data_IF_444824975869
#
_entry.id   IF_444824975869
#
_cell.length_a   1.000
_cell.length_b   1.000
_cell.length_c   1.000
_cell.angle_alpha   90.00
_cell.angle_beta   90.00
_cell.angle_gamma   90.00
#
_symmetry.space_group_name_H-M   'P 1'
#
loop_
_entity.id
_entity.type
_entity.pdbx_description
1 polymer ?
#
# COMPACT_ATOMS: atom_id res chain seq x y z
N UNK A 1 -10.48 0.82 -39.23
CA UNK A 1 -11.37 -0.15 -37.91
C UNK A 1 -9.79 -0.50 -37.07
N UNK A 2 -10.23 0.14 -35.75
CA UNK A 2 -8.75 0.02 -34.93
C UNK A 2 -8.41 -1.59 -34.70
N UNK A 3 -7.60 -2.28 -35.10
CA UNK A 3 -7.46 -3.57 -35.03
C UNK A 3 -6.88 -3.66 -34.01
N UNK A 4 -7.43 -4.44 -32.86
CA UNK A 4 -7.09 -4.98 -31.42
C UNK A 4 -6.36 -5.72 -31.40
N UNK A 5 -4.47 -5.73 -30.92
CA UNK A 5 -3.81 -6.56 -30.53
C UNK A 5 -3.19 -6.23 -29.22
N UNK A 6 -3.11 -7.38 -28.62
CA UNK A 6 -2.34 -7.81 -27.29
C UNK A 6 -1.28 -6.87 -27.53
N UNK A 7 0.13 -7.25 -28.30
CA UNK A 7 1.00 -6.69 -28.02
C UNK A 7 0.98 -5.19 -28.46
N UNK A 8 -0.05 -4.17 -29.43
CA UNK A 8 -0.40 -3.19 -29.96
C UNK A 8 -0.86 -2.59 -28.55
N UNK A 9 -1.78 -3.35 -27.66
CA UNK A 9 -2.33 -2.73 -26.87
C UNK A 9 -0.99 -2.31 -25.24
N UNK A 10 -0.07 -3.68 -25.01
CA UNK A 10 0.71 -3.31 -24.22
C UNK A 10 1.43 -2.56 -24.70
N UNK A 11 1.83 -2.04 -26.37
CA UNK A 11 3.02 -1.49 -26.49
C UNK A 11 4.32 -2.43 -26.56
N UNK A 12 4.47 -3.38 -26.93
CA UNK A 12 5.79 -4.17 -26.83
C UNK A 12 5.63 -5.02 -28.25
N UNK A 13 6.89 -5.50 -28.55
CA UNK A 13 7.14 -6.16 -29.48
C UNK A 13 6.39 -7.74 -29.62
N UNK A 14 6.50 -8.43 -30.58
CA UNK A 14 6.02 -9.75 -30.70
C UNK A 14 7.07 -11.35 -30.21
N UNK A 15 8.46 -10.44 -30.14
CA UNK A 15 9.38 -10.72 -29.47
C UNK A 15 9.79 -10.31 -28.13
N UNK A 16 8.77 -9.66 -27.40
CA UNK A 16 9.28 -9.15 -26.34
C UNK A 16 9.22 -10.61 -24.80
N UNK A 17 9.95 -10.60 -24.51
CA UNK A 17 10.37 -11.02 -23.10
C UNK A 17 9.26 -10.90 -22.14
N UNK A 18 8.59 -11.95 -21.41
CA UNK A 18 7.98 -12.40 -20.26
C UNK A 18 8.13 -11.11 -19.29
N UNK A 19 9.26 -10.80 -19.04
CA UNK A 19 9.44 -9.47 -18.21
C UNK A 19 9.41 -7.90 -18.70
N UNK A 20 9.26 -7.63 -20.40
CA UNK A 20 9.25 -6.73 -20.89
C UNK A 20 7.57 -6.50 -20.91
N UNK A 21 7.00 -7.88 -21.17
CA UNK A 21 5.37 -7.63 -20.85
C UNK A 21 5.25 -7.34 -19.35
N UNK A 22 5.65 -7.35 -18.53
CA UNK A 22 5.89 -7.35 -17.04
C UNK A 22 5.61 -5.42 -17.12
N UNK A 23 6.78 -5.14 -17.57
CA UNK A 23 7.27 -4.10 -16.98
C UNK A 23 6.42 -2.67 -18.35
N UNK A 24 5.87 -3.24 -19.43
CA UNK A 24 4.79 -2.60 -20.40
C UNK A 24 3.22 -2.59 -19.17
N UNK A 25 3.30 -3.52 -18.86
CA UNK A 25 1.69 -3.59 -17.99
C UNK A 25 1.47 -2.84 -16.64
N UNK A 26 3.00 -2.80 -16.23
CA UNK A 26 2.81 -1.93 -15.02
C UNK A 26 2.48 -0.07 -15.46
N UNK A 27 3.46 -0.23 -16.42
CA UNK A 27 3.45 1.23 -17.00
C UNK A 27 2.50 1.83 -17.38
N UNK A 28 1.88 0.80 -18.45
CA UNK A 28 0.04 1.53 -18.80
C UNK A 28 -0.83 1.14 -17.57
N UNK A 29 -0.75 0.29 -16.39
CA UNK A 29 -1.45 -0.04 -15.31
C UNK A 29 -1.49 1.73 -14.61
N UNK A 30 0.21 2.31 -14.31
CA UNK A 30 -0.09 3.01 -13.71
C UNK A 30 -1.07 4.72 -14.61
N UNK A 31 -0.45 4.55 -15.77
CA UNK A 31 -1.37 5.40 -16.46
C UNK A 31 -2.49 5.55 -16.59
N UNK A 32 -3.30 4.48 -16.67
CA UNK A 32 -5.07 4.28 -16.85
C UNK A 32 -5.35 4.19 -15.24
N UNK A 33 -5.07 3.97 -14.27
CA UNK A 33 -5.25 3.81 -13.00
C UNK A 33 -6.67 4.45 -12.93
N UNK A 34 -7.71 3.61 -12.31
CA UNK A 34 -8.93 4.39 -11.98
C UNK A 34 -9.00 5.36 -10.89
N UNK A 35 -8.50 5.83 -10.08
CA UNK A 35 -8.33 6.75 -9.29
C UNK A 35 -7.62 7.88 -9.65
N UNK A 36 -6.69 7.78 -10.73
CA UNK A 36 -6.14 9.01 -11.54
C UNK A 36 -7.07 9.54 -12.13
N UNK A 37 -8.06 8.66 -13.00
CA UNK A 37 -8.94 9.00 -14.17
C UNK A 37 -10.14 9.16 -13.62
N UNK A 38 -10.96 9.16 -12.67
CA UNK A 38 -12.24 9.07 -12.10
C UNK A 38 -13.09 9.32 -12.67
N UNK A 39 -12.80 10.60 -13.88
CA UNK A 39 -13.55 11.47 -14.54
C UNK A 39 -13.68 10.92 -16.08
N UNK A 40 -12.65 9.66 -16.35
CA UNK A 40 -12.63 9.23 -17.86
C UNK A 40 -12.84 8.03 -18.23
N UNK A 41 -13.94 7.92 -18.48
CA UNK A 41 -14.41 6.65 -19.31
C UNK A 41 -13.83 5.50 -19.78
N UNK A 42 -12.77 5.92 -20.87
CA UNK A 42 -12.04 5.83 -21.61
C UNK A 42 -11.04 5.11 -21.09
N UNK A 43 -10.79 5.69 -19.88
CA UNK A 43 -9.59 5.22 -19.36
C UNK A 43 -9.98 3.94 -18.60
N UNK A 44 -11.02 3.53 -17.91
CA UNK A 44 -11.46 2.18 -17.45
C UNK A 44 -11.66 1.23 -18.79
N UNK A 45 -11.91 1.59 -19.82
CA UNK A 45 -12.22 0.45 -21.13
C UNK A 45 -10.64 0.02 -21.49
N UNK A 46 -9.96 1.33 -21.40
CA UNK A 46 -8.37 0.91 -21.59
C UNK A 46 -7.84 0.41 -21.11
N UNK A 47 -8.04 0.17 -19.44
CA UNK A 47 -7.85 -0.59 -18.40
C UNK A 47 -7.71 -1.95 -18.74
N UNK A 48 -9.18 -2.26 -19.18
CA UNK A 48 -9.53 -3.29 -18.91
C UNK A 48 -8.88 -4.38 -20.24
N UNK A 49 -8.49 -3.48 -21.74
CA UNK A 49 -7.71 -4.10 -22.58
C UNK A 49 -6.43 -4.13 -22.45
N UNK A 50 -5.85 -3.48 -21.43
CA UNK A 50 -4.49 -3.39 -20.79
C UNK A 50 -4.63 -5.27 -19.74
N UNK A 51 -5.82 -5.14 -19.08
CA UNK A 51 -5.46 -5.83 -18.09
C UNK A 51 -5.79 -7.35 -18.60
N UNK A 52 -6.46 -7.53 -19.72
CA UNK A 52 -6.26 -8.78 -20.83
C UNK A 52 -5.24 -8.92 -21.60
N UNK A 53 -4.75 -8.14 -22.63
CA UNK A 53 -3.73 -8.18 -23.00
C UNK A 53 -2.31 -8.86 -22.33
N UNK A 54 -2.23 -8.43 -21.06
CA UNK A 54 -1.52 -8.98 -19.45
C UNK A 54 -1.71 -10.27 -19.63
N UNK A 55 -2.82 -10.96 -19.48
CA UNK A 55 -3.20 -12.28 -18.40
C UNK A 55 -3.27 -13.15 -19.54
N UNK A 56 -3.28 -12.49 -21.01
CA UNK A 56 -2.58 -13.61 -22.14
C UNK A 56 -1.39 -13.40 -22.40
N UNK A 57 -0.60 -12.66 -22.71
CA UNK A 57 0.72 -12.41 -22.82
C UNK A 57 1.66 -12.79 -22.07
N UNK A 58 1.38 -12.48 -20.49
CA UNK A 58 2.02 -13.46 -19.35
C UNK A 58 1.80 -14.57 -19.40
N UNK A 59 0.99 -15.12 -19.29
CA UNK A 59 1.41 -17.00 -19.66
C UNK A 59 1.55 -17.34 -21.10
N UNK A 60 2.53 -18.66 -20.67
CA UNK A 60 3.04 -18.87 -22.00
C UNK A 60 2.14 -20.22 -22.73
N UNK A 61 1.15 -20.51 -22.05
CA UNK A 61 0.59 -21.32 -22.86
C UNK A 61 -0.42 -20.41 -23.72
N UNK A 62 -1.43 -19.63 -22.39
CA UNK A 62 -2.20 -18.16 -23.91
C UNK A 62 -1.65 -17.88 -24.28
N UNK A 63 -0.37 -17.42 -24.36
CA UNK A 63 0.52 -16.49 -25.75
C UNK A 63 0.76 -17.01 -26.43
N UNK A 64 1.08 -18.18 -26.46
CA UNK A 64 1.13 -19.65 -27.25
C UNK A 64 0.15 -19.80 -28.46
N UNK A 65 -1.11 -19.77 -27.81
CA UNK A 65 -2.64 -20.03 -28.35
C UNK A 65 -3.11 -18.51 -29.19
N UNK A 66 -2.54 -17.57 -28.60
CA UNK A 66 -2.92 -15.90 -29.08
C UNK A 66 -2.10 -16.27 -30.16
N UNK A 67 -0.88 -16.11 -29.98
CA UNK A 67 -0.05 -16.48 -31.55
C UNK A 67 -0.29 -17.19 -32.76
N UNK A 68 -0.92 -18.40 -32.52
CA UNK A 68 -1.68 -19.36 -33.34
C UNK A 68 -2.61 -18.82 -33.79
N UNK A 69 -3.74 -18.31 -33.32
CA UNK A 69 -4.82 -17.63 -33.85
C UNK A 69 -4.24 -16.26 -34.80
N UNK A 70 -3.21 -15.50 -34.35
CA UNK A 70 -1.99 -14.32 -35.07
C UNK A 70 -2.23 -15.20 -36.50
N UNK A 71 -1.59 -16.10 -36.29
CA UNK A 71 -1.34 -16.42 -37.46
C UNK A 71 -2.14 -17.11 -38.93
N UNK A 72 -3.15 -17.67 -38.01
CA UNK A 72 -4.24 -18.02 -38.77
C UNK A 72 -5.16 -17.01 -39.11
N UNK A 73 -5.52 -16.07 -38.50
CA UNK A 73 -6.25 -14.83 -38.80
C UNK A 73 -6.25 -13.71 -38.65
N UNK A 74 -4.57 -13.38 -38.08
CA UNK A 74 -4.01 -11.45 -38.49
C UNK A 74 -5.23 -11.15 -37.58
N UNK A 75 -5.28 -9.81 -38.40
CA UNK A 75 -6.02 -8.62 -37.71
C UNK A 75 -7.07 -9.14 -37.27
N UNK A 76 -7.79 -10.01 -37.18
CA UNK A 76 -9.20 -10.93 -36.45
C UNK A 76 -8.61 -11.83 -35.40
N UNK A 77 -7.84 -11.85 -34.90
CA UNK A 77 -7.27 -12.87 -34.16
C UNK A 77 -7.72 -12.32 -32.51
N UNK A 78 -7.33 -10.89 -32.07
CA UNK A 78 -8.24 -10.98 -30.34
C UNK A 78 -9.55 -11.25 -30.34
N UNK A 79 -10.93 -10.78 -32.05
CA UNK A 79 -12.00 -11.17 -31.64
C UNK A 79 -12.27 -12.96 -31.42
N UNK A 80 -11.37 -13.44 -32.38
CA UNK A 80 -11.56 -15.17 -32.87
C UNK A 80 -11.02 -15.40 -31.01
N UNK A 81 -9.78 -14.96 -30.46
CA UNK A 81 -9.64 -15.58 -29.22
C UNK A 81 -11.00 -14.71 -28.17
N UNK A 82 -11.10 -14.16 -28.32
CA UNK A 82 -12.39 -13.21 -27.20
C UNK A 82 -13.61 -14.36 -27.18
N UNK A 83 -13.70 -14.69 -29.02
CA UNK A 83 -15.06 -15.60 -28.57
C UNK A 83 -14.73 -16.91 -28.02
N UNK A 84 -13.58 -17.22 -28.04
CA UNK A 84 -13.57 -18.89 -27.27
C UNK A 84 -13.08 -18.66 -26.21
N UNK A 85 -12.69 -17.38 -25.06
CA UNK A 85 -12.40 -17.52 -23.65
C UNK A 85 -12.87 -16.75 -23.66
N UNK A 86 -13.45 -17.24 -22.19
CA UNK A 86 -14.47 -16.12 -21.37
C UNK A 86 -13.53 -15.26 -20.34
N UNK A 87 -13.80 -14.28 -19.78
CA UNK A 87 -13.09 -12.91 -18.95
C UNK A 87 -12.35 -14.15 -18.00
N UNK A 88 -13.19 -14.68 -17.13
CA UNK A 88 -13.18 -15.69 -16.14
C UNK A 88 -11.74 -16.76 -16.60
N UNK A 89 -11.50 -17.62 -17.93
CA UNK A 89 -11.05 -18.31 -18.36
C UNK A 89 -9.35 -16.97 -18.68
N UNK A 90 -9.34 -16.55 -19.04
CA UNK A 90 -8.74 -15.26 -19.69
C UNK A 90 -7.79 -15.28 -18.09
N UNK A 91 -8.39 -14.67 -17.52
CA UNK A 91 -7.56 -13.83 -15.93
C UNK A 91 -7.24 -15.34 -14.42
N UNK A 92 -7.84 -16.81 -15.47
CA UNK A 92 -7.14 -17.35 -14.07
C UNK A 92 -5.95 -17.95 -14.82
N UNK A 93 -5.08 -18.13 -13.56
CA UNK A 93 -3.90 -18.06 -13.44
C UNK A 93 -2.67 -17.29 -13.42
N UNK A 94 -4.08 -16.63 -13.91
CA UNK A 94 -2.94 -15.20 -14.46
C UNK A 94 -2.34 -14.40 -13.02
N UNK A 95 -0.81 -14.29 -12.47
CA UNK A 95 -0.56 -13.15 -11.29
C UNK A 95 -1.19 -12.12 -11.39
N UNK A 96 -1.81 -11.33 -12.44
CA UNK A 96 -2.44 -9.86 -12.62
C UNK A 96 -2.63 -9.33 -11.69
N UNK A 97 -2.90 -10.01 -10.04
CA UNK A 97 -3.76 -10.15 -8.58
C UNK A 97 -2.64 -9.40 -8.39
N UNK A 98 -1.45 -9.98 -8.12
CA UNK A 98 -0.14 -9.90 -7.06
C UNK A 98 0.12 -8.91 -7.55
N UNK A 99 0.92 -8.48 -8.99
CA UNK A 99 0.86 -6.93 -9.47
C UNK A 99 0.07 -5.93 -8.96
N UNK A 100 -0.86 -5.91 -9.17
CA UNK A 100 -1.70 -5.37 -9.00
C UNK A 100 -1.65 -4.83 -7.57
N UNK A 101 -1.70 -5.75 -6.28
CA UNK A 101 -1.36 -5.84 -4.96
C UNK A 101 0.00 -4.76 -4.81
N UNK A 102 0.75 -5.20 -5.37
CA UNK A 102 1.97 -4.76 -5.09
C UNK A 102 1.78 -3.23 -5.62
N UNK A 103 1.35 -2.86 -6.90
CA UNK A 103 1.02 -1.92 -7.13
C UNK A 103 -0.27 -0.99 -6.32
N UNK A 104 -1.08 -0.97 -5.71
CA UNK A 104 -1.55 -0.70 -4.83
C UNK A 104 -0.81 -0.51 -3.26
N UNK A 105 0.00 -1.02 -3.14
CA UNK A 105 1.13 -1.03 -1.94
C UNK A 105 1.73 -0.14 -1.73
N UNK A 106 2.81 -0.10 -3.25
CA UNK A 106 3.71 1.05 -3.61
C UNK A 106 3.12 2.45 -3.72
N UNK A 107 1.56 2.55 -4.04
CA UNK A 107 1.17 3.72 -4.72
C UNK A 107 -0.34 3.95 -3.47
N UNK A 108 -0.31 3.34 -2.79
CA UNK A 108 -1.83 3.90 -1.71
C UNK A 108 -2.66 3.49 -2.62
N UNK A 109 -3.36 3.20 -3.48
CA UNK A 109 -4.09 3.06 -4.14
C UNK A 109 -5.28 1.68 -3.37
N UNK A 110 -6.50 2.61 -3.56
CA UNK A 110 -7.72 1.25 -3.18
C UNK A 110 -7.08 -0.53 -3.88
N UNK A 111 -7.78 -1.25 -3.41
CA UNK A 111 -7.15 -2.79 -3.46
C UNK A 111 -7.74 -3.18 -4.82
N UNK A 112 -7.47 -4.18 -5.70
CA UNK A 112 -7.81 -4.47 -6.80
C UNK A 112 -9.22 -5.01 -6.94
N UNK A 113 -9.91 -5.76 -5.47
CA UNK A 113 -10.81 -6.71 -5.15
C UNK A 113 -11.89 -5.59 -5.28
N UNK A 114 -11.70 -4.24 -5.50
CA UNK A 114 -12.92 -3.46 -5.21
C UNK A 114 -13.04 -2.50 -6.53
N UNK A 115 -11.79 -2.49 -7.10
CA UNK A 115 -11.58 -1.37 -8.50
C UNK A 115 -12.49 -2.54 -9.71
N UNK A 116 -11.94 -4.07 -9.46
CA UNK A 116 -12.29 -5.14 -10.69
C UNK A 116 -13.61 -5.10 -10.35
N UNK A 117 -14.50 -5.14 -9.37
CA UNK A 117 -15.93 -5.16 -9.43
C UNK A 117 -16.64 -4.20 -9.66
N UNK A 118 -16.30 -3.11 -9.20
CA UNK A 118 -17.00 -1.69 -10.08
C UNK A 118 -16.51 -1.71 -11.44
N UNK A 119 -15.36 -2.60 -11.96
CA UNK A 119 -15.36 -2.30 -13.82
C UNK A 119 -16.14 -3.47 -14.19
N UNK A 120 -16.10 -4.80 -13.85
CA UNK A 120 -16.18 -6.37 -14.12
C UNK A 120 -17.97 -6.47 -13.27
N UNK A 121 -18.61 -6.08 -12.51
CA UNK A 121 -19.13 -6.27 -11.72
C UNK A 121 -19.20 -7.53 -11.11
N UNK A 122 -19.87 -7.79 -9.86
CA UNK A 122 -20.17 -8.26 -8.66
C UNK A 122 -19.95 -9.92 -8.68
N UNK A 123 -20.22 -10.56 -10.02
CA UNK A 123 -19.63 -12.26 -10.33
C UNK A 123 -17.99 -12.71 -10.44
N UNK A 124 -17.21 -11.24 -10.60
CA UNK A 124 -16.06 -11.44 -10.84
C UNK A 124 -15.46 -11.48 -9.29
N UNK A 125 -15.02 -12.99 -9.35
CA UNK A 125 -14.00 -13.52 -8.12
C UNK A 125 -12.97 -13.81 -8.39
N UNK A 126 -11.89 -13.16 -7.80
CA UNK A 126 -10.21 -13.62 -8.13
C UNK A 126 -10.28 -14.21 -7.43
N UNK A 127 -9.62 -15.49 -8.26
CA UNK A 127 -9.45 -17.10 -7.72
C UNK A 127 -8.04 -16.59 -6.99
N UNK A 128 -8.33 -16.29 -5.47
CA UNK A 128 -7.05 -16.83 -4.83
C UNK A 128 -6.15 -17.81 -4.92
N UNK A 129 -5.15 -17.70 -5.74
CA UNK A 129 -3.96 -18.57 -5.82
C UNK A 129 -3.33 -18.35 -4.02
N UNK A 130 -3.59 -18.79 -3.48
CA UNK A 130 -3.01 -19.12 -2.07
C UNK A 130 -1.88 -20.08 -1.62
N UNK A 131 -0.63 -19.57 -2.83
CA UNK A 131 -0.05 -20.54 -2.37
C UNK A 131 0.62 -21.03 -0.62
N UNK A 132 0.20 -22.39 -0.57
CA UNK A 132 1.11 -23.00 0.72
C UNK A 132 1.85 -22.44 0.99
N UNK A 133 2.46 -21.68 2.27
CA UNK A 133 3.94 -21.30 2.22
C UNK A 133 4.48 -20.12 3.16
N UNK A 134 4.41 -19.65 3.86
CA UNK A 134 5.40 -18.55 4.72
C UNK A 134 5.67 -18.03 3.78
N UNK A 135 5.18 -16.47 4.29
CA UNK A 135 6.40 -15.18 4.85
C UNK A 135 5.59 -14.10 5.81
N UNK A 136 6.17 -14.06 6.79
CA UNK A 136 5.88 -12.81 7.40
C UNK A 136 6.85 -11.80 7.24
N UNK A 137 6.54 -10.83 6.49
CA UNK A 137 7.86 -10.00 6.20
C UNK A 137 7.80 -8.81 7.84
N UNK A 138 9.08 -9.18 8.59
CA UNK A 138 9.51 -8.23 9.81
C UNK A 138 8.96 -6.88 8.62
N UNK A 139 8.99 -5.95 9.36
CA UNK A 139 9.06 -4.36 9.11
C UNK A 139 10.21 -3.88 8.47
N UNK A 140 10.26 -3.69 7.24
CA UNK A 140 12.26 -3.56 7.22
C UNK A 140 12.81 -3.82 5.66
N UNK A 141 12.68 -5.23 5.59
CA UNK A 141 13.03 -5.61 3.99
C UNK A 141 12.21 -5.79 2.74
N UNK A 142 12.75 -4.94 1.77
CA UNK A 142 11.76 -5.35 0.61
C UNK A 142 12.06 -6.61 -0.04
N UNK A 143 10.84 -7.48 -0.23
CA UNK A 143 11.00 -8.39 -0.74
C UNK A 143 11.84 -8.55 -2.41
N UNK A 144 12.76 -9.23 -2.15
CA UNK A 144 13.74 -9.75 -3.29
C UNK A 144 13.31 -10.55 -3.48
N UNK A 145 12.51 -10.93 -4.98
CA UNK A 145 12.15 -11.95 -5.77
C UNK A 145 12.87 -12.57 -6.58
N UNK A 146 12.93 -13.80 -6.83
CA UNK A 146 13.92 -14.33 -7.68
C UNK A 146 13.23 -14.79 -9.15
N UNK A 147 14.18 -13.62 -9.58
CA UNK A 147 13.71 -13.68 -11.39
C UNK A 147 13.17 -12.39 -11.62
N UNK A 148 13.67 -11.06 -11.29
CA UNK A 148 13.40 -9.89 -12.13
C UNK A 148 14.82 -9.08 -11.82
N UNK A 149 15.45 -8.81 -12.78
CA UNK A 149 16.83 -7.74 -12.63
C UNK A 149 16.49 -6.82 -12.76
N UNK A 150 15.57 -5.79 -12.16
CA UNK A 150 14.82 -5.07 -11.67
C UNK A 150 14.88 -4.46 -10.45
N UNK A 151 15.77 -4.47 -9.49
CA UNK A 151 15.83 -3.66 -8.15
C UNK A 151 14.66 -2.26 -8.28
N UNK A 152 13.78 -2.19 -7.38
CA UNK A 152 13.15 -1.32 -7.32
C UNK A 152 12.38 -0.21 -7.09
N UNK A 153 14.51 0.52 -6.85
CA UNK A 153 14.79 1.47 -6.91
C UNK A 153 15.39 2.13 -8.17
N UNK A 154 15.39 1.01 -9.23
CA UNK A 154 15.61 1.30 -10.84
C UNK A 154 14.16 1.32 -11.51
N UNK A 155 13.41 0.87 -11.03
CA UNK A 155 12.05 1.44 -11.75
C UNK A 155 11.09 2.48 -10.88
N UNK A 156 11.22 2.88 -9.71
CA UNK A 156 11.40 4.03 -8.93
C UNK A 156 11.72 5.29 -9.69
N UNK A 157 13.11 5.02 -10.70
CA UNK A 157 13.72 6.14 -11.16
C UNK A 157 13.09 6.25 -12.26
N UNK A 158 13.11 5.12 -12.84
CA UNK A 158 12.41 5.29 -14.26
C UNK A 158 11.26 5.88 -14.44
N UNK A 159 10.26 5.86 -13.48
CA UNK A 159 8.69 6.07 -13.67
C UNK A 159 8.79 7.88 -12.87
N UNK A 160 9.85 8.12 -12.12
CA UNK A 160 9.89 9.51 -11.48
C UNK A 160 10.29 10.41 -12.71
N UNK A 161 11.54 9.85 -13.69
CA UNK A 161 12.57 10.80 -14.67
C UNK A 161 11.71 10.51 -16.06
N UNK A 162 11.28 10.05 -16.17
CA UNK A 162 10.63 9.75 -18.09
C UNK A 162 9.00 9.73 -17.56
N UNK A 163 8.34 9.30 -17.01
CA UNK A 163 6.60 9.37 -16.90
C UNK A 163 6.53 10.49 -15.55
N UNK A 164 6.56 11.53 -15.29
CA UNK A 164 6.47 12.65 -14.24
C UNK A 164 5.77 12.01 -12.73
N UNK A 165 5.95 10.55 -12.23
CA UNK A 165 4.95 10.25 -11.19
C UNK A 165 5.69 10.43 -10.33
N UNK A 166 5.60 11.43 -9.39
CA UNK A 166 5.52 11.29 -7.82
C UNK A 166 5.23 10.31 -7.28
N UNK A 167 6.01 9.63 -6.36
CA UNK A 167 5.16 8.50 -6.12
C UNK A 167 5.00 8.98 -3.82
N UNK A 168 3.99 8.12 -3.57
CA UNK A 168 3.51 8.87 -2.27
C UNK A 168 4.40 7.83 -1.39
N UNK A 169 4.97 8.93 -0.53
CA UNK A 169 6.02 8.43 0.41
C UNK A 169 5.40 8.36 1.73
N UNK A 170 5.17 7.24 2.34
CA UNK A 170 5.04 7.48 4.01
C UNK A 170 5.74 8.38 4.94
N UNK A 171 4.86 9.06 5.96
CA UNK A 171 5.48 10.48 6.67
C UNK A 171 6.64 9.42 7.73
N UNK A 172 7.02 10.21 8.16
CA UNK A 172 7.97 9.70 9.16
C UNK A 172 7.21 9.30 10.26
N UNK A 173 7.78 8.16 10.81
CA UNK A 173 6.77 7.97 12.32
C UNK A 173 7.59 9.08 13.52
N UNK A 174 6.60 9.52 14.01
CA UNK A 174 7.06 10.45 15.36
C UNK A 174 7.35 9.47 16.72
N UNK A 175 7.77 9.84 17.22
CA UNK A 175 7.97 9.51 19.13
C UNK A 175 8.05 10.50 20.22
N UNK A 176 6.53 10.49 20.84
CA UNK A 176 6.91 11.59 22.47
C UNK A 176 6.91 10.73 23.71
N UNK A 177 7.08 11.22 24.78
CA UNK A 177 7.02 10.75 26.11
C UNK A 177 6.16 11.31 27.16
N UNK A 178 4.82 10.41 26.66
CA UNK A 178 3.81 11.19 27.84
C UNK A 178 3.78 10.44 29.30
N UNK A 179 3.62 11.61 30.62
CA UNK A 179 3.99 10.92 31.70
C UNK A 179 2.22 11.30 32.34
N UNK A 180 2.26 9.61 33.11
CA UNK A 180 0.53 9.62 33.61
C UNK A 180 0.54 9.72 34.91
N UNK A 181 0.00 9.78 35.78
CA UNK A 181 -0.50 9.19 37.06
C UNK A 181 -0.58 7.56 37.26
N UNK A 182 0.03 7.19 38.45
CA UNK A 182 -0.63 5.77 38.62
C UNK A 182 -1.58 5.39 38.93
N UNK A 183 -3.02 6.44 39.11
CA UNK A 183 -4.12 5.51 38.85
C UNK A 183 -4.60 5.73 37.67
N UNK A 184 -4.10 6.22 36.74
CA UNK A 184 -4.71 6.53 35.04
C UNK A 184 -4.22 4.91 34.54
N UNK A 185 -2.71 5.11 35.18
CA UNK A 185 -1.92 3.41 34.49
C UNK A 185 -3.05 2.25 34.80
N UNK A 186 -3.36 2.41 36.07
CA UNK A 186 -3.69 0.86 36.65
C UNK A 186 -4.91 0.78 35.97
N UNK A 187 -5.83 1.77 36.22
CA UNK A 187 -7.51 1.85 35.58
C UNK A 187 -7.69 1.55 34.71
N UNK A 188 -6.47 2.29 33.76
CA UNK A 188 -6.70 2.73 32.27
C UNK A 188 -7.73 4.00 32.35
N UNK A 189 -8.18 4.77 31.16
CA UNK A 189 -8.80 5.36 30.66
C UNK A 189 -8.23 6.89 29.70
N UNK A 190 -9.06 8.14 29.35
CA UNK A 190 -8.98 8.83 28.40
C UNK A 190 -8.00 9.75 29.36
N UNK A 191 -6.55 10.17 28.32
CA UNK A 191 -5.63 10.73 28.60
C UNK A 191 -5.03 12.00 27.16
N UNK A 192 -5.41 13.02 27.70
CA UNK A 192 -5.37 14.28 26.92
C UNK A 192 -3.99 14.58 26.54
N UNK A 193 -3.56 14.40 25.13
CA UNK A 193 -2.52 14.06 24.92
C UNK A 193 -2.41 15.99 23.24
N UNK A 194 -1.39 16.63 23.84
CA UNK A 194 -1.15 17.74 22.97
C UNK A 194 -0.17 17.58 22.01
N UNK A 195 -0.02 17.71 20.88
CA UNK A 195 1.20 16.96 20.03
C UNK A 195 2.11 18.79 19.94
N UNK A 196 2.83 18.92 20.16
CA UNK A 196 4.21 20.52 20.28
C UNK A 196 4.34 20.71 19.14
N UNK A 197 4.48 19.46 18.05
CA UNK A 197 5.07 20.18 16.70
C UNK A 197 3.77 20.72 15.87
N UNK A 198 2.45 20.31 16.00
CA UNK A 198 1.49 20.88 15.24
C UNK A 198 -0.20 21.52 16.00
N UNK A 199 0.42 21.66 17.59
CA UNK A 199 -1.06 22.09 18.37
C UNK A 199 -2.05 21.58 17.97
N UNK A 200 -2.04 20.19 17.87
CA UNK A 200 -3.60 19.60 17.64
C UNK A 200 -3.65 18.76 19.05
N UNK A 201 -4.49 18.87 19.64
CA UNK A 201 -5.20 17.62 20.85
C UNK A 201 -5.98 16.38 20.56
N UNK A 202 -5.58 15.40 21.26
CA UNK A 202 -6.00 14.10 20.70
C UNK A 202 -6.20 13.35 22.18
N UNK A 203 -7.21 12.93 22.30
CA UNK A 203 -7.96 11.95 23.70
C UNK A 203 -7.08 10.82 23.09
N UNK A 204 -6.09 10.18 23.97
CA UNK A 204 -5.70 9.04 23.74
C UNK A 204 -6.09 8.24 24.48
N UNK A 205 -6.37 6.61 24.29
CA UNK A 205 -7.01 5.76 25.04
C UNK A 205 -5.98 4.48 26.02
N UNK A 206 -5.73 5.16 27.15
CA UNK A 206 -4.73 4.32 27.52
C UNK A 206 -5.06 3.09 28.81
N UNK A 207 -4.83 1.86 28.17
CA UNK A 207 -5.43 0.56 28.73
C UNK A 207 -4.88 0.43 30.24
N UNK A 208 -5.57 -0.19 30.73
CA UNK A 208 -5.41 -0.66 32.29
C UNK A 208 -4.18 -1.66 32.41
N UNK A 209 -3.26 -1.05 33.54
CA UNK A 209 -2.02 -1.63 33.75
C UNK A 209 -0.96 -1.64 33.19
N UNK A 210 -1.19 -0.82 32.15
CA UNK A 210 0.30 -0.07 31.46
C UNK A 210 1.13 0.18 32.81
N UNK A 211 2.65 -0.09 32.22
CA UNK A 211 3.80 0.19 32.65
C UNK A 211 4.65 1.20 32.22
N UNK A 212 5.56 1.68 33.16
CA UNK A 212 6.55 2.57 32.40
C UNK A 212 7.35 1.98 31.43
N UNK A 213 7.90 2.50 29.94
CA UNK A 213 8.34 2.42 28.91
C UNK A 213 7.44 1.61 28.01
N UNK A 214 6.33 1.19 28.12
CA UNK A 214 5.30 0.60 27.08
C UNK A 214 4.87 1.66 26.24
N UNK A 215 5.07 1.50 24.99
CA UNK A 215 4.27 2.39 23.92
C UNK A 215 3.06 2.55 23.57
N UNK A 216 2.34 3.27 23.06
CA UNK A 216 0.86 3.13 22.31
C UNK A 216 1.00 4.01 21.51
N UNK A 217 0.56 3.08 20.33
CA UNK A 217 0.67 3.60 18.77
C UNK A 217 -0.61 4.23 18.49
N UNK A 218 -0.29 5.58 17.85
CA UNK A 218 -1.35 6.26 17.52
C UNK A 218 -1.59 6.42 15.55
N UNK A 219 -2.47 5.65 15.33
CA UNK A 219 -1.74 5.03 13.62
C UNK A 219 -2.24 6.92 13.03
N UNK A 220 -1.48 6.96 11.86
CA UNK A 220 -1.78 8.29 11.30
C UNK A 220 -1.43 9.23 11.76
N UNK A 221 -1.07 9.68 12.86
CA UNK A 221 -0.89 10.98 13.82
C UNK A 221 0.85 11.58 13.63
N UNK A 222 1.83 10.60 12.75
CA UNK A 222 2.94 11.18 12.63
C UNK A 222 3.05 12.51 12.01
N UNK A 223 4.01 12.40 11.07
CA UNK A 223 4.54 13.51 9.98
C UNK A 223 3.76 12.88 8.82
N UNK A 224 3.22 13.97 8.21
CA UNK A 224 2.64 14.13 7.24
C UNK A 224 3.17 13.57 5.82
N UNK A 225 2.51 12.14 5.23
CA UNK A 225 3.28 11.64 3.91
C UNK A 225 3.60 13.01 2.97
N UNK A 226 3.67 12.90 1.51
CA UNK A 226 4.05 13.33 0.39
C UNK A 226 3.19 12.87 -0.43
N UNK A 227 3.48 13.54 -1.37
CA UNK A 227 2.73 13.11 -2.70
C UNK A 227 1.24 11.67 -2.68
N UNK A 228 0.71 12.01 -1.53
CA UNK A 228 -0.79 11.35 -1.36
C UNK A 228 -0.31 9.91 -0.69
N UNK A 229 1.09 10.36 0.05
CA UNK A 229 1.58 8.66 1.03
C UNK A 229 0.61 8.77 2.23
N UNK A 230 0.64 8.00 2.57
CA UNK A 230 -0.10 7.76 4.09
C UNK A 230 0.71 8.72 5.20
N UNK A 231 0.30 8.92 6.07
CA UNK A 231 1.04 9.65 7.01
C UNK A 231 1.61 8.28 8.19
N UNK A 232 2.90 9.14 8.75
CA UNK A 232 3.56 8.33 9.81
C UNK A 232 2.67 7.77 10.90
N UNK A 233 2.99 6.86 11.68
CA UNK A 233 2.22 7.07 13.24
C UNK A 233 2.78 7.75 14.16
N UNK A 234 2.61 8.02 15.13
CA UNK A 234 3.14 8.59 16.43
C UNK A 234 3.05 7.71 17.71
N UNK A 235 4.39 7.45 18.34
CA UNK A 235 4.43 6.43 18.92
C UNK A 235 4.63 7.19 20.59
N UNK A 236 3.59 6.73 21.37
CA UNK A 236 3.88 7.59 22.97
C UNK A 236 4.41 6.23 23.85
N UNK A 237 5.91 6.58 24.50
CA UNK A 237 6.38 6.14 25.38
C UNK A 237 5.71 6.30 26.68
N UNK A 238 5.37 5.52 27.54
CA UNK A 238 4.71 5.86 28.83
C UNK A 238 5.79 6.47 30.01
N UNK A 239 5.35 7.06 30.54
CA UNK A 239 6.24 7.01 31.90
C UNK A 239 5.18 7.49 32.76
N UNK A 240 5.32 6.24 33.81
CA UNK A 240 4.37 6.41 35.34
C UNK A 240 5.35 7.34 36.32
N UNK A 241 4.21 8.84 36.60
CA UNK A 241 4.97 9.15 38.25
C UNK A 241 5.24 7.72 38.89
N UNK A 242 6.29 8.08 39.63
CA UNK A 242 7.12 7.71 40.85
C UNK A 242 6.02 7.95 42.11
N UNK A 243 5.56 7.20 42.67
CA UNK A 243 4.82 7.46 43.97
C UNK A 243 5.71 7.73 45.08
N UNK A 244 6.67 7.17 45.42
CA UNK A 244 7.84 6.85 45.72
C UNK A 244 8.27 8.90 45.94
N UNK A 245 8.55 9.46 44.54
CA UNK A 245 9.52 10.96 44.74
C UNK A 245 7.71 11.89 45.12
N UNK A 246 6.22 11.46 44.83
CA UNK A 246 5.34 12.24 45.49
C UNK A 246 5.50 12.39 46.99
N UNK A 247 5.77 11.02 47.52
CA UNK A 247 5.70 11.29 49.19
C UNK A 247 6.30 11.57 49.60
N UNK A 248 7.73 11.71 48.73
CA UNK A 248 8.83 12.30 49.32
C UNK A 248 9.01 14.14 49.06
N UNK A 249 8.54 14.61 48.02
CA UNK A 249 7.99 15.78 48.20
C UNK A 249 7.15 16.32 49.12
N UNK A 250 6.03 15.83 49.24
CA UNK A 250 4.74 15.67 49.82
C UNK A 250 5.34 15.93 51.60
N UNK A 251 6.53 14.75 51.99
CA UNK A 251 6.98 15.00 53.27
C UNK A 251 7.97 16.18 53.34
N UNK A 252 8.63 16.76 52.21
CA UNK A 252 9.49 17.91 52.21
C UNK A 252 8.90 19.26 52.54
N UNK A 253 7.76 19.14 51.80
CA UNK A 253 6.80 20.27 51.64
C UNK A 253 5.93 20.43 53.05
N UNK A 254 5.75 19.46 54.15
CA UNK A 254 5.19 19.56 55.34
C UNK A 254 6.07 19.61 56.21
N UNK A 255 7.64 19.21 56.49
CA UNK A 255 8.53 19.39 56.98
C UNK A 255 9.15 20.68 56.79
N UNK A 256 9.60 21.61 56.06
CA UNK A 256 10.09 22.71 55.15
C UNK A 256 9.21 23.48 54.54
N UNK A 257 8.65 24.48 55.33
CA UNK A 257 7.20 25.34 54.70
C UNK A 257 8.23 26.63 54.34
N UNK A 258 7.80 26.55 53.03
CA UNK A 258 9.06 27.43 51.22
C UNK A 258 9.85 26.45 50.49
N UNK A 259 10.24 25.02 50.65
CA UNK A 259 10.42 24.41 50.03
C UNK A 259 10.02 24.56 48.36
N UNK A 260 8.63 25.14 48.04
CA UNK A 260 8.35 25.95 46.66
C UNK A 260 9.30 27.04 46.02
N UNK A 261 10.00 27.45 46.99
CA UNK A 261 10.99 28.81 46.09
C UNK A 261 12.10 27.84 45.82
N UNK A 262 12.43 26.78 46.36
CA UNK A 262 14.06 26.37 45.87
C UNK A 262 13.85 25.56 44.66
N UNK A 263 12.47 24.91 44.05
CA UNK A 263 12.91 23.79 43.03
C UNK A 263 12.00 24.80 41.55
N UNK A 264 11.78 26.29 41.64
CA UNK A 264 11.15 26.71 40.47
C UNK A 264 12.21 26.81 39.51
#
# INVERSE_FOLDING_TARGET
>A
MVTRDYYEILGVNRDASIKEIKEAYRKMALKYHPDRNRDNPQAAAKMKEINEAYAVLSDPEKRRHYDSFRESYGNAAYEQFRGQYTDEDIFRGSDIGQIFEELSRMFGFRGFDEIFRETYGPGYRIFEFRRSGEFNPRAGETPSYPGIGITGRVFKWILRKKLGIQFPEKGRDLYDIITISPELAARGGKFRYVNRGEKREFVVSVPPGIKSGQKIRLKGLGGKGRDGGEPGDLYLRVRVRSRFLQRILDYLREKFPGFDHIIS
#
